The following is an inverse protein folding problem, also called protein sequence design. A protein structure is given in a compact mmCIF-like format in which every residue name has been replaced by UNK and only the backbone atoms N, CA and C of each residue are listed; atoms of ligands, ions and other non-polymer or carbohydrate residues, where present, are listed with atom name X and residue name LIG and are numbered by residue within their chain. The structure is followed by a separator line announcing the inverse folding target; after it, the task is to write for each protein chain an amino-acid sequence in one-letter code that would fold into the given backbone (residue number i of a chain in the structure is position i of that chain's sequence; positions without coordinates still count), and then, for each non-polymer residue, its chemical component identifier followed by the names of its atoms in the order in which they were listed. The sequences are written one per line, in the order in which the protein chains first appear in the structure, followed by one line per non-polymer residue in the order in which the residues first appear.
data_IF_481623447777
#
_entry.id   IF_481623447777
#
_cell.length_a   1.000
_cell.length_b   1.000
_cell.length_c   1.000
_cell.angle_alpha   90.00
_cell.angle_beta   90.00
_cell.angle_gamma   90.00
#
_symmetry.space_group_name_H-M   'P 1'
#
loop_
_entity.id
_entity.type
_entity.pdbx_description
1 polymer ?
#
# COMPACT_ATOMS: atom_id res chain seq x y z
N UNK A 1 14.48 4.98 -6.15
CA UNK A 1 12.72 4.67 -6.45
C UNK A 1 12.09 5.47 -4.98
N UNK A 2 11.62 5.83 -4.23
CA UNK A 2 11.13 6.12 -2.87
C UNK A 2 11.31 4.96 -1.87
N UNK A 3 10.90 3.80 -2.40
CA UNK A 3 11.04 2.23 -1.89
C UNK A 3 12.78 2.12 -1.93
N UNK A 4 13.31 2.05 -2.54
CA UNK A 4 14.57 1.35 -2.84
C UNK A 4 15.30 2.00 -1.25
N UNK A 5 15.19 4.02 -1.21
CA UNK A 5 15.91 4.33 -0.35
C UNK A 5 15.31 3.87 0.94
N UNK A 6 14.09 3.73 1.40
CA UNK A 6 13.36 3.32 2.46
C UNK A 6 13.46 1.94 3.10
N UNK A 7 14.30 0.95 2.24
CA UNK A 7 14.49 -0.32 2.26
C UNK A 7 15.48 -0.11 3.47
N UNK A 8 16.40 0.73 3.45
CA UNK A 8 17.55 0.93 4.35
C UNK A 8 17.54 1.59 5.88
N UNK A 9 16.46 2.02 5.95
CA UNK A 9 15.93 2.72 6.67
C UNK A 9 15.17 1.92 8.25
N UNK A 10 15.85 2.42 9.54
CA UNK A 10 15.44 1.41 10.14
C UNK A 10 14.37 2.56 11.20
N UNK A 11 14.61 3.74 10.81
CA UNK A 11 13.83 4.95 11.69
C UNK A 11 12.48 5.32 11.29
N UNK A 12 11.68 5.40 12.07
CA UNK A 12 9.97 5.78 11.90
C UNK A 12 10.15 6.65 10.79
N UNK A 13 9.25 6.88 9.59
CA UNK A 13 9.07 7.81 8.63
C UNK A 13 7.53 7.70 8.35
N UNK A 14 7.34 8.58 7.87
CA UNK A 14 5.71 9.02 7.15
C UNK A 14 5.47 8.26 6.27
N UNK A 15 4.16 7.47 6.15
CA UNK A 15 3.73 6.67 4.75
C UNK A 15 3.81 7.95 3.40
N UNK A 16 3.64 9.15 3.23
CA UNK A 16 3.70 9.62 2.66
C UNK A 16 4.93 9.27 1.65
N UNK A 17 6.36 9.12 2.58
CA UNK A 17 7.28 8.99 1.89
C UNK A 17 7.59 7.88 1.36
N UNK A 18 6.49 6.86 0.85
CA UNK A 18 6.10 5.33 0.32
C UNK A 18 5.64 5.64 -1.43
N UNK A 19 5.51 7.18 -1.64
CA UNK A 19 5.11 7.57 -2.96
C UNK A 19 5.01 8.95 -3.10
N UNK A 20 6.21 9.59 -3.13
CA UNK A 20 6.12 11.21 -2.88
C UNK A 20 5.62 11.80 -4.56
N UNK A 21 5.53 10.95 -5.94
CA UNK A 21 5.55 11.77 -6.94
C UNK A 21 3.74 12.79 -7.26
N UNK A 22 3.02 12.34 -6.35
CA UNK A 22 1.26 12.82 -6.70
C UNK A 22 0.96 12.90 -5.16
N UNK A 23 -0.02 14.07 -5.26
CA UNK A 23 -0.97 14.62 -4.05
C UNK A 23 -1.82 12.83 -3.63
N UNK A 24 -1.30 12.93 -2.20
CA UNK A 24 -2.58 11.64 -2.06
C UNK A 24 -2.83 12.10 -0.34
N UNK A 25 -4.22 11.52 0.44
CA UNK A 25 -3.93 11.19 1.69
C UNK A 25 -4.25 10.41 2.25
N UNK A 26 -4.30 9.60 1.65
CA UNK A 26 -4.68 7.64 2.92
C UNK A 26 -3.82 6.81 1.52
N UNK A 27 -3.07 5.51 2.57
CA UNK A 27 -3.04 4.86 1.80
C UNK A 27 -3.38 3.01 2.54
N UNK A 28 -4.06 2.28 1.61
CA UNK A 28 -4.56 1.45 1.78
C UNK A 28 -4.17 0.38 1.75
N UNK A 29 -3.74 -0.93 2.22
CA UNK A 29 -3.32 -1.89 2.16
C UNK A 29 -3.60 -3.19 1.80
N UNK A 30 -3.76 -3.78 1.03
CA UNK A 30 -4.19 -5.05 0.65
C UNK A 30 -3.56 -6.22 0.53
N UNK A 31 -3.84 -6.73 2.02
CA UNK A 31 -2.76 -8.15 2.33
C UNK A 31 -3.13 -9.22 0.99
N UNK A 32 -2.28 -10.21 1.11
CA UNK A 32 -2.63 -11.37 0.40
C UNK A 32 -4.50 -12.16 0.80
N UNK A 33 -4.85 -12.14 -0.30
CA UNK A 33 -6.24 -13.15 -0.32
C UNK A 33 -7.42 -12.02 0.43
N UNK A 34 -7.19 -10.54 0.47
CA UNK A 34 -7.54 -9.42 1.16
C UNK A 34 -8.87 -9.10 -0.03
N UNK A 35 -10.06 -10.06 -0.56
CA UNK A 35 -10.54 -9.61 -1.70
C UNK A 35 -11.98 -8.66 -1.38
N UNK A 36 -12.03 -8.80 0.33
CA UNK A 36 -13.14 -7.75 0.53
C UNK A 36 -12.55 -6.29 0.22
N UNK A 37 -11.13 -5.98 0.76
CA UNK A 37 -10.60 -4.46 0.52
C UNK A 37 -10.61 -4.38 -1.14
N UNK A 38 -10.24 -5.05 -1.73
CA UNK A 38 -10.05 -4.98 -3.17
C UNK A 38 -11.28 -4.77 -3.86
N UNK A 39 -12.18 -4.87 -3.17
CA UNK A 39 -13.33 -4.55 -4.03
C UNK A 39 -14.53 -3.94 -3.37
N UNK A 40 -14.00 -2.88 -2.40
CA UNK A 40 -14.79 -2.11 -1.95
C UNK A 40 -15.23 -0.63 -2.52
N UNK A 41 -16.22 -0.96 -2.93
CA UNK A 41 -16.60 0.28 -4.12
C UNK A 41 -17.23 1.70 -3.47
N UNK A 42 -16.56 1.97 -2.52
CA UNK A 42 -16.62 3.61 -2.01
C UNK A 42 -15.11 4.25 -1.91
N UNK A 43 -14.03 3.56 -3.40
CA UNK A 43 -13.24 3.77 -2.90
C UNK A 43 -13.60 3.53 -4.94
N UNK A 44 -13.41 4.99 -5.65
CA UNK A 44 -13.40 5.14 -6.95
C UNK A 44 -12.12 4.98 -7.64
N UNK A 45 -12.37 3.94 -8.12
CA UNK A 45 -10.81 3.16 -8.76
C UNK A 45 -10.56 4.01 -10.46
N UNK A 46 -11.72 4.60 -11.22
CA UNK A 46 -11.59 5.22 -12.50
C UNK A 46 -12.21 4.30 -13.32
N UNK A 47 -11.66 3.48 -13.94
CA UNK A 47 -12.07 2.44 -14.58
C UNK A 47 -12.33 1.22 -14.35
N UNK A 48 -12.52 0.06 -14.76
CA UNK A 48 -12.59 -1.47 -14.29
C UNK A 48 -11.01 -2.27 -14.53
N UNK A 49 -10.70 -2.00 -15.32
CA UNK A 49 -9.36 -2.32 -15.49
C UNK A 49 -8.38 -2.54 -14.13
N UNK A 50 -8.65 -1.25 -13.34
CA UNK A 50 -7.80 -1.22 -12.19
C UNK A 50 -8.15 -1.88 -10.97
N UNK A 51 -9.52 -2.08 -11.37
CA UNK A 51 -10.24 -2.62 -9.66
C UNK A 51 -9.95 -4.54 -10.56
N UNK A 52 -9.81 -4.74 -11.52
CA UNK A 52 -9.67 -6.11 -12.08
C UNK A 52 -8.34 -6.39 -11.69
N UNK A 53 -7.21 -5.68 -11.97
CA UNK A 53 -5.83 -5.96 -11.55
C UNK A 53 -5.59 -6.24 -10.15
N UNK A 54 -6.30 -5.19 -9.96
CA UNK A 54 -6.19 -5.34 -8.38
C UNK A 54 -6.90 -6.38 -7.18
N UNK A 55 -7.73 -6.92 -8.17
CA UNK A 55 -8.41 -8.43 -7.14
C UNK A 55 -7.71 -9.30 -7.51
N UNK A 56 -7.12 -9.58 -8.66
CA UNK A 56 -6.23 -10.61 -9.46
C UNK A 56 -4.85 -10.60 -8.24
N UNK A 57 -4.16 -9.78 -7.64
CA UNK A 57 -3.59 -10.00 -7.10
C UNK A 57 -3.73 -9.87 -5.90
N UNK A 58 -4.80 -10.25 -5.38
CA UNK A 58 -5.12 -11.31 -4.15
C UNK A 58 -4.95 -12.44 -4.40
N UNK A 59 -5.18 -12.99 -5.50
CA UNK A 59 -4.71 -14.60 -5.20
C UNK A 59 -3.63 -14.95 -5.17
N UNK A 60 -2.42 -14.20 -4.84
CA UNK A 60 -1.28 -14.34 -4.30
C UNK A 60 -0.59 -14.07 -3.13
N UNK A 61 -0.07 -14.89 -2.47
CA UNK A 61 0.39 -14.80 -1.24
C UNK A 61 1.44 -14.17 -1.63
N UNK A 62 2.03 -14.34 -2.15
CA UNK A 62 3.26 -13.41 -2.49
C UNK A 62 3.42 -12.03 -2.56
N UNK A 63 2.17 -11.24 -2.75
CA UNK A 63 2.20 -9.85 -3.01
C UNK A 63 1.34 -9.12 -1.97
N UNK A 64 1.61 -7.63 -1.71
CA UNK A 64 1.06 -7.06 -1.14
C UNK A 64 0.62 -5.81 -1.92
N UNK A 65 -0.67 -5.10 -2.26
CA UNK A 65 -0.94 -4.05 -2.93
C UNK A 65 -1.13 -2.58 -1.82
N UNK A 66 -0.28 -1.58 -2.47
CA UNK A 66 -0.56 -0.45 -1.55
C UNK A 66 -2.01 0.44 -2.90
N UNK A 67 -2.84 0.93 -2.27
CA UNK A 67 -3.59 2.25 -2.94
C UNK A 67 -2.96 3.39 -2.46
N UNK A 68 -3.03 4.59 -3.19
CA UNK A 68 -2.83 5.82 -2.95
C UNK A 68 -4.14 6.56 -3.19
N UNK A 69 -4.76 7.04 -2.60
CA UNK A 69 -5.68 7.58 -2.55
C UNK A 69 -6.16 8.81 -2.49
N UNK A 70 -6.98 9.77 -2.77
CA UNK A 70 -7.22 11.55 -2.89
C UNK A 70 -8.80 11.20 -2.18
N UNK A 71 -8.90 11.81 -1.43
CA UNK A 71 -10.21 11.85 -1.20
C UNK A 71 -11.09 10.21 -1.72
N UNK A 72 -11.55 9.78 -1.96
CA UNK A 72 -12.24 8.39 -2.09
C UNK A 72 -11.61 8.25 -3.84
N UNK A 73 -11.03 8.96 -4.32
CA UNK A 73 -10.01 8.34 -5.40
C UNK A 73 -8.51 7.70 -5.97
N UNK A 74 -8.64 6.65 -6.64
CA UNK A 74 -7.40 5.96 -6.60
C UNK A 74 -6.70 6.70 -7.53
N UNK A 75 -5.63 7.27 -6.78
CA UNK A 75 -3.98 8.52 -8.05
C UNK A 75 -3.11 7.22 -8.23
N UNK A 76 -2.60 6.24 -7.56
CA UNK A 76 -1.94 5.31 -7.58
C UNK A 76 -1.94 4.12 -6.85
N UNK A 77 -1.92 2.81 -7.86
CA UNK A 77 -1.28 1.82 -6.63
C UNK A 77 -0.03 1.17 -7.34
N UNK A 78 1.06 0.12 -6.32
CA UNK A 78 1.69 -0.37 -6.48
C UNK A 78 1.86 -2.21 -5.62
N UNK A 79 2.09 -2.76 -6.81
CA UNK A 79 1.64 -4.52 -6.42
C UNK A 79 3.63 -4.98 -5.86
N UNK A 80 3.69 -5.17 -4.59
CA UNK A 80 5.07 -4.97 -4.11
C UNK A 80 4.84 -6.38 -3.43
N UNK A 81 5.84 -7.17 -4.36
CA UNK A 81 6.37 -8.50 -3.61
C UNK A 81 6.77 -8.72 -2.26
N UNK A 82 6.59 -9.81 -1.33
CA UNK A 82 6.84 -9.62 0.10
C UNK A 82 8.47 -9.65 0.41
N UNK A 83 8.94 -10.54 -0.85
CA UNK A 83 10.54 -10.78 -0.36
C UNK A 83 11.11 -9.04 -0.67
N UNK A 84 10.17 -8.33 -1.19
CA UNK A 84 11.23 -6.99 -1.38
C UNK A 84 10.87 -6.15 -0.39
N UNK A 85 9.47 -5.83 0.22
CA UNK A 85 9.33 -5.21 1.40
C UNK A 85 7.89 -5.68 1.67
N UNK A 86 7.78 -6.56 2.77
CA UNK A 86 6.79 -7.16 3.23
C UNK A 86 5.59 -6.30 4.14
N UNK A 87 4.82 -6.14 3.47
CA UNK A 87 3.40 -5.17 4.19
C UNK A 87 2.30 -5.39 4.55
N UNK A 88 2.68 -7.13 4.80
CA UNK A 88 1.27 -7.72 5.35
C UNK A 88 1.45 -7.54 7.08
N UNK A 89 2.89 -7.49 7.62
CA UNK A 89 2.76 -6.60 9.07
C UNK A 89 2.17 -5.69 9.64
N UNK A 90 1.60 -5.15 8.70
CA UNK A 90 0.95 -3.78 9.41
C UNK A 90 -0.17 -3.96 10.09
N UNK A 91 -0.28 -3.37 11.06
CA UNK A 91 -1.94 -3.51 11.90
C UNK A 91 -2.89 -3.44 10.81
N UNK A 92 -2.82 -2.00 10.50
CA UNK A 92 -3.84 -1.32 10.23
C UNK A 92 -4.45 -1.66 8.35
N UNK A 93 -5.53 -1.66 7.85
CA UNK A 93 -5.64 -1.67 6.50
C UNK A 93 -5.52 -0.08 5.95
N UNK A 94 -5.87 0.86 6.65
CA UNK A 94 -5.87 2.08 6.27
C UNK A 94 -4.74 3.50 6.82
N UNK A 95 -4.01 4.15 6.25
CA UNK A 95 -2.88 4.84 7.18
C UNK A 95 -2.83 6.38 6.36
N UNK A 96 -2.84 6.93 7.20
CA UNK A 96 -2.95 8.63 6.64
C UNK A 96 -1.59 8.75 5.88
N UNK A 97 -1.18 9.89 5.31
CA UNK A 97 0.18 10.12 4.95
C UNK A 97 0.96 10.88 5.77
N UNK A 98 0.24 11.09 7.11
CA UNK A 98 0.94 11.65 8.03
C UNK A 98 1.38 10.41 8.91
N UNK A 99 0.91 9.69 8.80
CA UNK A 99 0.96 8.24 10.11
C UNK A 99 2.76 7.92 9.97
N UNK A 100 3.26 7.12 10.91
CA UNK A 100 4.87 6.86 11.04
C UNK A 100 4.71 5.22 11.05
N UNK A 101 5.63 4.76 9.87
CA UNK A 101 5.90 3.33 9.53
C UNK A 101 7.13 2.96 10.32
N UNK A 102 7.82 1.87 9.92
CA UNK A 102 9.13 1.69 10.31
C UNK A 102 9.23 0.28 9.12
N UNK A 103 10.11 0.13 8.75
CA UNK A 103 10.66 -0.85 7.87
C UNK A 103 12.09 -1.63 8.24
N UNK A 104 11.97 -3.04 8.41
CA UNK A 104 13.20 -3.51 9.74
C UNK A 104 13.24 -4.98 9.01
N UNK A 105 14.14 -5.45 8.37
CA UNK A 105 14.73 -6.49 7.62
C UNK A 105 13.70 -6.89 6.66
N UNK A 106 13.11 -5.69 5.76
CA UNK A 106 12.43 -5.68 4.54
C UNK A 106 10.78 -5.67 5.09
N UNK A 107 10.65 -6.02 6.57
CA UNK A 107 8.83 -5.98 7.10
C UNK A 107 8.72 -4.75 7.42
N UNK A 108 7.50 -3.98 6.81
CA UNK A 108 7.04 -2.76 7.43
C UNK A 108 6.17 -3.04 8.70
N UNK A 109 5.89 -2.74 9.58
CA UNK A 109 5.59 -2.38 10.68
C UNK A 109 4.89 -1.16 11.46
N UNK A 110 4.20 -1.14 12.20
CA UNK A 110 3.60 -0.47 13.22
C UNK A 110 4.75 1.04 13.73
N UNK A 111 4.86 1.85 13.70
CA UNK A 111 5.94 2.75 14.57
C UNK A 111 5.29 3.66 15.59
#
# INVERSE_FOLDING_TARGET
SDLETIQKSESCISVHELYKDKDWDTMIVIKPYDKRTASDERIDMGYAGDRAAILDNTLFDSICTLLFIKGNKLVAFSSIYRNVIDFSSLSKTTYKAADKIRIINKFATDC
#
